data_IF_570992589704
#
_entry.id   IF_570992589704
#
_cell.length_a   1.000
_cell.length_b   1.000
_cell.length_c   1.000
_cell.angle_alpha   90.00
_cell.angle_beta   90.00
_cell.angle_gamma   90.00
#
_symmetry.space_group_name_H-M   'P 1'
#
loop_
_entity.id
_entity.type
_entity.pdbx_description
1 polymer ?
#
# COMPACT_ATOMS: atom_id res chain seq x y z
N UNK A 1 13.99 -12.72 -14.17
CA UNK A 1 13.43 -11.79 -13.21
C UNK A 1 13.69 -11.21 -12.45
N UNK A 2 13.10 -9.64 -12.12
CA UNK A 2 14.22 -8.72 -11.03
C UNK A 2 13.46 -8.96 -10.03
N UNK A 3 14.42 -8.77 -8.98
CA UNK A 3 14.15 -8.97 -7.31
C UNK A 3 13.82 -7.22 -7.16
N UNK A 4 13.66 -7.02 -6.50
CA UNK A 4 13.41 -5.16 -5.89
C UNK A 4 13.18 -5.29 -4.46
N UNK A 5 14.24 -5.23 -3.60
CA UNK A 5 14.28 -4.78 -1.87
C UNK A 5 14.16 -3.88 -1.66
N UNK A 6 13.15 -3.46 -0.46
CA UNK A 6 12.64 -2.37 -0.61
C UNK A 6 13.43 -2.03 1.07
N UNK A 7 14.57 -1.24 1.04
CA UNK A 7 15.48 -0.90 2.12
C UNK A 7 15.01 0.42 2.81
N UNK A 8 14.30 0.59 3.60
CA UNK A 8 13.77 1.56 3.93
C UNK A 8 13.62 1.13 5.90
N UNK A 9 14.14 2.46 6.96
CA UNK A 9 13.85 2.18 8.07
C UNK A 9 12.93 1.83 8.77
N UNK A 10 11.68 2.30 8.59
CA UNK A 10 10.73 2.20 8.78
C UNK A 10 10.25 0.73 8.74
N UNK A 11 10.61 0.44 7.47
CA UNK A 11 10.08 -1.09 6.77
C UNK A 11 11.07 -2.31 7.75
N UNK A 12 12.39 -1.74 7.90
CA UNK A 12 13.66 -2.89 8.63
C UNK A 12 12.60 -2.88 10.46
N UNK A 13 12.36 -1.54 10.73
CA UNK A 13 12.23 -1.40 12.20
C UNK A 13 11.14 -2.34 12.71
N UNK A 14 10.14 -2.42 11.81
CA UNK A 14 8.42 -2.90 11.84
C UNK A 14 8.64 -4.82 12.19
N UNK A 15 9.47 -5.04 10.88
CA UNK A 15 9.80 -6.46 10.11
C UNK A 15 10.63 -6.96 11.74
N UNK A 16 11.70 -6.24 12.57
CA UNK A 16 12.29 -6.91 13.58
C UNK A 16 11.22 -6.99 14.77
N UNK A 17 10.02 -6.15 14.71
CA UNK A 17 8.93 -6.27 15.64
C UNK A 17 8.22 -7.39 15.48
N UNK A 18 7.86 -7.89 14.14
CA UNK A 18 7.18 -8.64 13.29
C UNK A 18 8.07 -10.02 13.75
N UNK A 19 8.93 -10.14 13.41
CA UNK A 19 9.98 -11.25 14.15
C UNK A 19 9.90 -11.87 15.45
N UNK A 20 9.81 -10.79 16.48
CA UNK A 20 10.45 -11.12 17.67
C UNK A 20 8.51 -11.96 18.49
N UNK A 21 8.88 -13.18 18.91
CA UNK A 21 8.01 -14.31 19.60
C UNK A 21 7.59 -13.62 20.32
N UNK A 22 8.10 -12.71 21.10
CA UNK A 22 7.05 -11.44 22.07
C UNK A 22 6.27 -10.65 21.51
N UNK A 23 5.75 -10.72 20.23
CA UNK A 23 4.77 -9.95 19.80
C UNK A 23 3.40 -10.83 19.60
N UNK A 24 2.35 -9.43 20.16
CA UNK A 24 1.15 -10.19 20.73
C UNK A 24 0.47 -10.32 19.39
N UNK A 25 -0.77 -11.27 19.06
CA UNK A 25 -1.38 -11.37 17.78
C UNK A 25 -1.99 -10.05 17.22
N UNK A 26 -2.46 -9.12 18.38
CA UNK A 26 -2.94 -7.95 18.06
C UNK A 26 -2.11 -6.90 17.20
N UNK A 27 -0.69 -7.12 17.92
CA UNK A 27 0.82 -6.09 17.15
C UNK A 27 1.00 -6.55 16.24
N UNK A 28 0.90 -7.91 16.38
CA UNK A 28 1.80 -8.71 15.17
C UNK A 28 0.40 -8.50 13.56
N UNK A 29 -0.94 -8.47 13.87
CA UNK A 29 -1.62 -7.88 12.59
C UNK A 29 -1.16 -6.51 12.07
N UNK A 30 -1.22 -5.43 13.02
CA UNK A 30 -1.09 -4.43 12.76
C UNK A 30 0.14 -3.85 12.10
N UNK A 31 1.56 -4.66 12.48
CA UNK A 31 2.61 -4.69 12.00
C UNK A 31 2.61 -5.04 10.62
N UNK A 32 1.96 -6.02 11.03
CA UNK A 32 2.03 -6.75 8.99
C UNK A 32 1.29 -6.02 8.17
N UNK A 33 -0.03 -5.33 8.85
CA UNK A 33 -0.80 -4.04 7.78
C UNK A 33 -0.01 -2.99 7.65
N UNK A 34 0.95 -2.76 8.13
CA UNK A 34 1.38 -1.35 8.29
C UNK A 34 3.24 -1.10 6.91
N UNK A 35 3.17 -2.85 7.19
CA UNK A 35 4.39 -2.99 6.53
C UNK A 35 3.86 -3.23 4.75
N UNK A 36 2.67 -3.77 5.11
CA UNK A 36 2.13 -3.82 3.86
C UNK A 36 1.51 -2.81 2.88
N UNK A 37 1.21 -1.35 3.59
CA UNK A 37 1.15 -0.11 2.84
C UNK A 37 2.38 0.46 2.38
N UNK A 38 3.01 -0.01 3.76
CA UNK A 38 4.55 0.72 2.98
C UNK A 38 5.09 0.40 2.09
N UNK A 39 5.08 -1.24 1.61
CA UNK A 39 5.66 -1.39 0.33
C UNK A 39 4.44 -1.41 -0.15
N UNK A 40 3.01 -1.23 -0.60
CA UNK A 40 2.27 -0.52 -1.48
C UNK A 40 2.82 0.77 -2.32
N UNK A 41 3.57 1.58 -1.49
CA UNK A 41 3.76 2.60 -1.46
C UNK A 41 5.12 2.78 -2.47
N UNK A 42 6.20 1.90 -2.52
CA UNK A 42 7.11 2.04 -3.32
C UNK A 42 6.74 0.98 -4.13
N UNK A 43 6.19 -0.15 -4.37
CA UNK A 43 5.47 -0.78 -5.78
C UNK A 43 5.04 -0.23 -6.53
N UNK A 44 3.78 1.22 -5.79
CA UNK A 44 3.09 1.57 -7.10
C UNK A 44 3.74 2.76 -7.46
N UNK A 45 5.22 3.22 -7.46
CA UNK A 45 5.79 4.48 -7.49
C UNK A 45 5.66 5.11 -8.85
N UNK A 46 5.04 3.89 -9.67
CA UNK A 46 5.58 4.01 -11.32
C UNK A 46 4.07 4.28 -11.82
N UNK A 47 3.20 4.08 -10.57
CA UNK A 47 1.73 3.68 -11.52
C UNK A 47 1.19 5.07 -12.58
N UNK A 48 0.12 5.19 -13.64
CA UNK A 48 0.49 6.27 -14.03
C UNK A 48 -0.74 7.12 -13.59
N UNK A 49 -0.99 8.34 -13.79
CA UNK A 49 -1.66 9.11 -13.30
C UNK A 49 -2.23 10.28 -14.04
N UNK A 50 -3.18 10.53 -14.36
CA UNK A 50 -4.30 11.40 -15.24
C UNK A 50 -4.57 13.09 -14.40
N UNK A 51 -4.25 13.78 -15.04
CA UNK A 51 -4.58 15.05 -14.68
C UNK A 51 -6.32 15.04 -14.61
N UNK A 52 -6.96 16.01 -13.71
CA UNK A 52 -8.20 15.83 -13.29
C UNK A 52 -8.62 17.38 -12.52
N UNK A 53 -9.43 17.78 -13.90
CA UNK A 53 -10.14 19.39 -13.05
C UNK A 53 -10.49 18.93 -11.93
N UNK A 54 -10.63 19.76 -10.79
CA UNK A 54 -10.99 19.96 -9.61
C UNK A 54 -11.87 21.56 -9.79
N UNK A 55 -12.78 21.63 -8.71
CA UNK A 55 -13.15 23.34 -8.33
C UNK A 55 -13.10 22.92 -6.97
N UNK A 56 -12.01 23.70 -6.19
CA UNK A 56 -11.88 24.47 -4.95
C UNK A 56 -12.89 25.58 -4.55
N UNK A 57 -12.98 25.80 -3.31
CA UNK A 57 -13.77 26.96 -2.60
C UNK A 57 -13.05 28.26 -3.09
N UNK A 58 -12.21 28.54 -3.74
CA UNK A 58 -11.18 29.92 -3.73
C UNK A 58 -11.28 29.57 -5.45
N UNK A 59 -11.31 28.62 -6.71
CA UNK A 59 -10.83 28.28 -7.61
C UNK A 59 -11.17 27.11 -8.27
N UNK A 60 -11.04 26.67 -9.95
CA UNK A 60 -10.70 26.01 -10.58
C UNK A 60 -9.56 25.45 -10.82
N UNK A 61 -8.87 23.67 -10.33
CA UNK A 61 -7.58 23.71 -10.48
C UNK A 61 -7.79 22.33 -11.08
N UNK A 62 -6.24 22.20 -11.32
CA UNK A 62 -6.06 21.18 -12.07
C UNK A 62 -5.32 19.88 -11.11
N UNK A 63 -5.60 18.50 -10.45
CA UNK A 63 -5.29 17.81 -9.81
C UNK A 63 -5.02 16.48 -10.63
N UNK A 64 -4.40 15.53 -10.11
CA UNK A 64 -4.45 14.33 -10.03
C UNK A 64 -5.35 12.99 -9.82
N UNK A 65 -5.00 12.16 -10.67
CA UNK A 65 -6.66 10.71 -10.58
C UNK A 65 -5.27 9.75 -10.85
N UNK A 66 -5.59 8.60 -9.96
CA UNK A 66 -4.63 7.15 -10.81
C UNK A 66 -5.40 6.98 -11.50
N UNK A 67 -4.67 6.29 -12.28
CA UNK A 67 -5.40 5.18 -13.51
C UNK A 67 -4.72 3.89 -13.12
N UNK A 68 -5.86 3.07 -12.58
CA UNK A 68 -5.64 1.92 -11.90
C UNK A 68 -6.65 1.15 -12.92
N UNK A 69 -6.99 1.08 -14.11
CA UNK A 69 -7.57 0.87 -14.93
C UNK A 69 -7.31 -0.99 -15.77
N UNK A 70 -5.93 -0.82 -15.11
CA UNK A 70 -4.62 -1.96 -15.56
C UNK A 70 -4.58 -3.02 -14.44
N UNK A 71 -4.89 -2.62 -13.00
CA UNK A 71 -4.53 -3.07 -11.73
C UNK A 71 -5.27 -4.38 -11.29
N UNK A 72 -4.94 -5.63 -11.29
CA UNK A 72 -5.40 -6.40 -10.59
C UNK A 72 -5.08 -7.11 -9.65
N UNK A 73 -5.65 -7.46 -8.38
CA UNK A 73 -4.69 -7.91 -6.78
C UNK A 73 -5.67 -9.27 -6.92
N UNK A 74 -4.45 -9.92 -6.43
CA UNK A 74 -4.64 -11.70 -6.33
C UNK A 74 -3.93 -12.12 -5.23
N UNK A 75 -4.70 -11.84 -4.40
CA UNK A 75 -4.39 -12.28 -2.65
C UNK A 75 -4.04 -14.09 -2.85
N UNK A 76 -3.04 -14.53 -2.17
CA UNK A 76 -2.72 -15.76 -2.15
C UNK A 76 -3.27 -15.88 -0.38
N UNK A 77 -4.29 -16.61 -0.77
CA UNK A 77 -4.87 -16.91 1.22
C UNK A 77 -4.26 -18.27 1.68
N UNK A 78 -3.76 -18.35 3.27
CA UNK A 78 -4.52 -17.35 4.27
C UNK A 78 -4.04 -15.86 4.42
N UNK A 79 -2.48 -15.96 3.64
CA UNK A 79 -1.48 -15.05 3.78
C UNK A 79 -1.84 -13.60 3.13
N UNK A 80 -2.80 -13.50 1.80
CA UNK A 80 -3.00 -12.31 1.36
C UNK A 80 -4.04 -11.76 1.54
N UNK A 81 -4.53 -11.99 2.62
CA UNK A 81 -6.09 -11.06 3.32
C UNK A 81 -5.48 -9.57 4.21
N UNK A 82 -4.55 -9.43 4.81
CA UNK A 82 -3.51 -8.48 5.36
C UNK A 82 -3.59 -7.60 4.24
N UNK A 83 -2.82 -8.25 3.10
CA UNK A 83 -2.42 -7.61 1.67
C UNK A 83 -3.66 -7.08 1.00
N UNK A 84 -4.63 -7.73 1.12
CA UNK A 84 -6.10 -7.04 0.45
C UNK A 84 -6.63 -5.73 1.23
N UNK A 85 -6.71 -6.39 2.70
CA UNK A 85 -6.83 -4.94 3.42
C UNK A 85 -5.90 -3.06 2.99
N UNK A 86 -4.72 -3.48 3.09
CA UNK A 86 -3.63 -2.72 2.77
C UNK A 86 -3.93 -1.91 1.52
N UNK A 87 -4.78 -2.92 0.63
CA UNK A 87 -4.79 -2.51 -1.26
C UNK A 87 -5.97 -1.81 -0.98
N UNK A 88 -6.77 -2.25 -0.37
CA UNK A 88 -7.97 -1.32 -0.44
C UNK A 88 -7.78 0.10 0.40
N UNK A 89 -7.14 0.09 1.98
CA UNK A 89 -7.12 1.33 2.47
C UNK A 89 -6.21 2.38 1.64
N UNK A 90 -5.12 1.99 0.59
CA UNK A 90 -4.79 2.67 0.07
C UNK A 90 -5.62 3.60 -1.52
N UNK A 91 -7.03 2.75 -1.31
CA UNK A 91 -7.44 2.95 -2.66
C UNK A 91 -7.57 2.77 -3.88
N UNK A 92 -6.70 1.99 -4.00
CA UNK A 92 -5.59 1.31 -5.31
C UNK A 92 -6.81 0.16 -5.93
N UNK A 93 -7.66 0.22 -5.43
CA UNK A 93 -9.24 -0.42 -5.78
C UNK A 93 -10.39 -0.46 -5.29
N UNK A 94 -11.41 -0.39 -6.01
CA UNK A 94 -12.78 -0.64 -5.63
C UNK A 94 -13.76 -1.23 -5.46
N UNK A 95 -14.16 -2.24 -4.06
CA UNK A 95 -14.92 -3.20 -4.34
C UNK A 95 -16.63 -2.87 -4.70
#
# INVERSE_FOLDING_TARGET
MQIHVVDHPLIKEKMTRLRDKNTQPKDFRQLLDQIAQLLLFEVTRDLPVRHKKVTTPLAETTGYELDVSGITVVPILPAGLGFLDAVMDLSLIHI
#
